data_IF_902004871508
#
_entry.id   IF_902004871508
#
_cell.length_a   1.000
_cell.length_b   1.000
_cell.length_c   1.000
_cell.angle_alpha   90.00
_cell.angle_beta   90.00
_cell.angle_gamma   90.00
#
_symmetry.space_group_name_H-M   'P 1'
#
loop_
_entity.id
_entity.type
_entity.pdbx_description
1 polymer ?
#
# COMPACT_ATOMS: atom_id res chain seq x y z
N UNK A 1 1.06 34.89 12.89
CA UNK A 1 0.38 34.35 11.38
C UNK A 1 -0.25 33.22 11.15
N UNK A 2 -1.45 33.32 10.88
CA UNK A 2 -2.40 32.02 10.68
C UNK A 2 -1.42 31.22 9.74
N UNK A 3 -1.26 29.38 10.35
CA UNK A 3 -1.09 28.67 8.86
C UNK A 3 -1.95 28.88 8.11
N UNK A 4 -2.08 28.94 6.28
CA UNK A 4 -2.91 28.71 5.29
C UNK A 4 -3.65 27.10 6.17
N UNK A 5 -5.24 27.07 6.22
CA UNK A 5 -5.96 25.64 5.92
C UNK A 5 -4.72 25.02 5.33
N UNK A 6 -4.32 23.60 5.36
CA UNK A 6 -4.08 22.84 4.44
C UNK A 6 -5.65 22.31 4.00
N UNK A 7 -5.97 22.35 2.45
CA UNK A 7 -6.89 21.86 1.76
C UNK A 7 -7.07 20.38 2.12
N UNK A 8 -8.36 20.07 2.90
CA UNK A 8 -8.32 18.62 3.34
C UNK A 8 -7.60 17.40 1.63
N UNK A 9 -6.92 16.71 2.58
CA UNK A 9 -5.65 16.15 1.52
C UNK A 9 -6.47 14.80 1.07
N UNK A 10 -6.57 14.25 0.67
CA UNK A 10 -6.82 13.42 0.02
C UNK A 10 -6.60 12.00 1.00
N UNK A 11 -8.04 11.47 1.23
CA UNK A 11 -8.15 10.48 2.48
C UNK A 11 -7.65 9.18 1.52
N UNK A 12 -6.80 8.31 2.25
CA UNK A 12 -7.33 6.79 1.74
C UNK A 12 -7.75 6.12 2.35
N UNK A 13 -8.77 5.85 1.82
CA UNK A 13 -10.02 5.29 1.84
C UNK A 13 -10.44 4.14 1.13
N UNK A 14 -11.34 3.66 1.89
CA UNK A 14 -12.11 2.21 0.52
C UNK A 14 -11.18 0.89 0.03
N UNK A 15 -10.97 0.70 -0.98
CA UNK A 15 -10.64 -0.51 -1.68
C UNK A 15 -9.35 0.06 -2.12
N UNK A 16 -7.75 0.36 -1.93
CA UNK A 16 -6.35 0.47 -2.52
C UNK A 16 -5.91 -1.24 -2.64
N UNK A 17 -5.25 -0.74 -3.92
CA UNK A 17 -4.28 -1.60 -4.39
C UNK A 17 -3.40 -1.51 -4.07
N UNK A 18 -2.54 -2.85 -3.50
CA UNK A 18 -1.08 -2.89 -3.43
C UNK A 18 -0.45 -3.10 -4.77
N UNK A 19 -0.06 -2.30 -5.75
CA UNK A 19 -0.02 -2.86 -7.26
C UNK A 19 1.47 -3.24 -7.17
N UNK A 20 1.17 -4.60 -8.00
CA UNK A 20 2.06 -5.32 -8.48
C UNK A 20 2.91 -3.77 -9.26
N UNK A 21 4.45 -4.24 -9.02
CA UNK A 21 5.32 -3.67 -10.14
C UNK A 21 5.38 -4.38 -11.31
N UNK A 22 5.10 -3.24 -12.78
CA UNK A 22 5.22 -4.69 -14.27
C UNK A 22 6.68 -4.31 -14.50
N UNK A 23 7.36 -5.52 -14.84
CA UNK A 23 8.98 -5.68 -15.00
C UNK A 23 9.07 -6.11 -16.77
N UNK A 24 9.71 -6.16 -16.82
CA UNK A 24 10.45 -6.68 -18.63
C UNK A 24 10.67 -8.28 -18.47
N UNK A 25 10.28 -8.88 -18.80
CA UNK A 25 9.72 -10.59 -19.17
C UNK A 25 11.27 -11.18 -17.98
N UNK A 26 12.41 -10.51 -18.50
CA UNK A 26 13.43 -11.39 -17.81
C UNK A 26 13.40 -10.66 -16.34
N UNK A 27 12.55 -9.94 -15.73
CA UNK A 27 12.03 -9.38 -14.38
C UNK A 27 13.41 -8.40 -14.33
N UNK A 28 14.50 -7.98 -14.97
CA UNK A 28 15.77 -7.16 -15.03
C UNK A 28 15.19 -5.56 -14.64
N UNK A 29 14.38 -5.34 -15.66
CA UNK A 29 14.04 -3.56 -15.49
C UNK A 29 12.32 -3.70 -15.66
N UNK A 30 11.89 -2.39 -14.82
CA UNK A 30 10.92 -1.82 -14.28
C UNK A 30 10.36 -1.65 -16.25
N UNK A 31 8.75 -1.77 -16.47
CA UNK A 31 8.24 -1.64 -17.19
C UNK A 31 7.34 -0.27 -17.01
N UNK A 32 7.40 0.67 -17.64
CA UNK A 32 6.69 2.06 -17.22
C UNK A 32 5.39 1.66 -17.99
N UNK A 33 5.25 1.60 -19.33
CA UNK A 33 3.97 1.40 -20.13
C UNK A 33 3.27 0.09 -19.79
N UNK A 34 3.66 -0.89 -19.15
CA UNK A 34 2.93 -1.81 -18.75
C UNK A 34 2.15 -1.43 -17.13
N UNK A 35 3.30 -0.47 -16.41
CA UNK A 35 2.91 0.25 -15.48
C UNK A 35 1.41 0.87 -15.59
N UNK A 36 1.92 1.99 -16.49
CA UNK A 36 0.39 2.63 -17.05
C UNK A 36 -0.63 2.08 -17.50
N UNK A 37 -0.91 0.65 -18.27
CA UNK A 37 -1.85 -0.30 -18.36
C UNK A 37 -2.19 -0.91 -17.27
N UNK A 38 -1.75 -1.27 -16.32
CA UNK A 38 -2.17 -2.15 -15.33
C UNK A 38 -3.11 -0.62 -14.47
N UNK A 39 -2.49 0.20 -14.26
CA UNK A 39 -3.00 1.32 -13.32
C UNK A 39 -4.31 1.70 -14.01
N UNK A 40 -4.56 1.97 -15.48
CA UNK A 40 -5.18 2.07 -16.40
C UNK A 40 -6.86 0.99 -15.96
N UNK A 41 -6.31 0.00 -16.28
CA UNK A 41 -6.93 -1.39 -15.90
C UNK A 41 -8.04 -1.15 -14.50
N UNK A 42 -7.00 -0.88 -13.25
CA UNK A 42 -7.36 -0.69 -11.88
C UNK A 42 -8.08 0.15 -11.42
N UNK A 43 -7.67 1.17 -12.39
CA UNK A 43 -9.17 2.37 -12.42
C UNK A 43 -10.27 2.30 -12.94
N UNK A 44 -10.05 1.53 -14.17
CA UNK A 44 -11.63 1.07 -15.03
C UNK A 44 -12.17 0.47 -13.88
N UNK A 45 -11.81 -0.86 -13.25
CA UNK A 45 -12.62 -1.97 -12.29
C UNK A 45 -13.11 -1.05 -11.18
N UNK A 46 -12.73 0.56 -10.85
CA UNK A 46 -13.39 1.12 -9.75
C UNK A 46 -12.39 1.17 -8.61
N UNK A 47 -11.31 1.08 -8.45
CA UNK A 47 -10.45 0.90 -7.28
C UNK A 47 -10.48 2.28 -6.56
N UNK A 48 -9.90 2.38 -5.16
CA UNK A 48 -10.20 3.62 -4.77
C UNK A 48 -8.74 4.62 -4.71
N UNK A 49 -8.00 3.88 -4.81
CA UNK A 49 -6.52 4.08 -4.58
C UNK A 49 -5.72 3.29 -5.30
N UNK A 50 -4.30 3.32 -4.84
CA UNK A 50 -3.02 2.75 -5.60
C UNK A 50 -2.48 2.82 -4.16
N UNK A 51 -1.49 1.87 -3.60
CA UNK A 51 0.01 1.69 -2.92
C UNK A 51 0.89 1.03 -3.89
N UNK A 52 2.03 1.99 -4.45
CA UNK A 52 2.72 1.59 -5.54
C UNK A 52 4.45 1.25 -4.58
N UNK A 53 5.45 0.23 -5.18
CA UNK A 53 6.40 -0.11 -4.67
C UNK A 53 6.39 -0.51 -3.52
N UNK A 54 5.30 -0.69 -2.53
CA UNK A 54 5.12 -1.53 -1.22
C UNK A 54 6.71 -2.86 -1.70
N UNK A 55 6.22 -4.02 -0.60
CA UNK A 55 6.19 -5.08 -0.77
C UNK A 55 6.27 -5.84 -1.84
N UNK A 56 4.34 -6.19 -1.81
CA UNK A 56 3.76 -6.54 -3.16
C UNK A 56 4.41 -5.84 -4.49
N UNK A 57 4.80 -4.53 -4.62
CA UNK A 57 5.05 -3.96 -5.56
C UNK A 57 7.07 -3.94 -5.88
N UNK A 58 7.42 -5.42 -4.98
CA UNK A 58 9.05 -4.99 -5.24
C UNK A 58 9.79 -3.85 -5.12
N UNK A 59 9.30 -3.00 -3.77
CA UNK A 59 9.51 -1.84 -4.15
C UNK A 59 11.17 -1.99 -3.48
N UNK A 60 11.61 -2.97 -2.31
CA UNK A 60 13.21 -2.54 -1.88
C UNK A 60 14.08 -3.63 -3.05
N UNK A 61 13.42 -3.81 -3.96
CA UNK A 61 14.58 -4.43 -5.24
C UNK A 61 14.74 -3.54 -6.59
N UNK A 62 13.62 -2.14 -6.49
CA UNK A 62 14.36 -1.08 -7.25
C UNK A 62 15.21 -0.72 -7.11
N UNK A 63 15.79 0.31 -8.30
CA UNK A 63 16.61 1.68 -8.14
C UNK A 63 15.80 2.41 -7.92
N UNK A 64 16.51 3.59 -7.48
CA UNK A 64 15.72 5.04 -7.32
C UNK A 64 15.52 5.35 -8.63
N UNK A 65 16.20 5.28 -9.65
CA UNK A 65 15.83 5.65 -11.23
C UNK A 65 14.48 5.09 -11.29
N UNK A 66 14.46 3.50 -11.22
CA UNK A 66 13.28 2.68 -11.65
C UNK A 66 12.09 2.78 -10.53
N UNK A 67 12.31 3.08 -8.96
CA UNK A 67 11.31 3.49 -8.53
C UNK A 67 10.57 4.86 -9.34
N UNK A 68 11.78 6.14 -9.57
CA UNK A 68 10.91 7.18 -10.11
C UNK A 68 9.93 7.32 -11.34
N UNK A 69 10.34 6.32 -12.35
CA UNK A 69 9.88 5.78 -13.43
C UNK A 69 8.75 5.14 -13.31
N UNK A 70 8.30 4.02 -12.12
CA UNK A 70 7.23 3.86 -11.87
C UNK A 70 6.31 4.85 -11.50
N UNK A 71 6.57 5.17 -10.18
CA UNK A 71 5.60 6.49 -10.13
C UNK A 71 5.18 7.39 -10.63
N UNK A 72 6.16 7.86 -11.90
CA UNK A 72 5.61 8.44 -12.81
C UNK A 72 4.53 8.05 -13.77
N UNK A 73 5.01 6.91 -14.72
CA UNK A 73 3.94 6.34 -15.26
C UNK A 73 2.33 5.52 -14.53
N UNK A 74 2.81 5.49 -13.05
CA UNK A 74 1.30 5.34 -12.16
C UNK A 74 0.72 6.73 -12.30
N UNK A 75 1.23 7.45 -11.57
CA UNK A 75 0.36 8.94 -11.71
C UNK A 75 -0.25 9.44 -12.69
N UNK A 76 0.81 9.33 -13.83
CA UNK A 76 0.48 9.79 -15.43
C UNK A 76 -1.30 8.87 -15.45
N UNK A 77 -1.21 7.56 -15.43
CA UNK A 77 -2.75 7.00 -15.77
C UNK A 77 -3.74 7.13 -14.49
N UNK A 78 -3.77 7.56 -13.17
CA UNK A 78 -4.16 7.49 -11.97
C UNK A 78 -5.58 7.78 -12.13
N UNK A 79 -5.81 8.92 -13.55
CA UNK A 79 -6.77 9.84 -13.47
C UNK A 79 -7.29 10.56 -12.14
N UNK A 80 -6.28 10.45 -11.44
CA UNK A 80 -6.67 11.61 -10.06
C UNK A 80 -7.65 10.66 -8.86
N UNK A 81 -7.12 9.67 -8.88
CA UNK A 81 -7.37 8.82 -7.43
C UNK A 81 -6.09 8.57 -7.11
N UNK A 82 -6.03 8.68 -5.36
CA UNK A 82 -5.06 8.73 -4.78
C UNK A 82 -3.81 7.48 -5.30
N UNK A 83 -2.53 8.04 -4.82
CA UNK A 83 -1.21 7.11 -5.28
C UNK A 83 -0.31 7.27 -3.94
N UNK A 84 -0.14 6.43 -3.15
CA UNK A 84 0.82 6.31 -2.02
C UNK A 84 1.73 5.76 -2.87
N UNK A 85 3.07 6.45 -2.59
CA UNK A 85 4.15 5.78 -3.10
C UNK A 85 4.98 5.54 -1.41
N UNK A 86 5.15 4.18 -1.61
CA UNK A 86 6.52 3.58 -0.68
C UNK A 86 7.55 3.90 -0.82
N UNK A 87 8.45 4.30 0.00
CA UNK A 87 9.46 5.19 -0.03
C UNK A 87 10.49 4.45 1.20
N UNK A 88 10.09 3.73 1.66
CA UNK A 88 10.80 2.96 3.05
C UNK A 88 12.53 2.28 1.91
N UNK A 89 13.21 1.93 3.01
CA UNK A 89 14.70 2.19 2.37
C UNK A 89 15.48 1.39 3.31
N UNK A 90 16.79 1.20 3.26
CA UNK A 90 17.65 0.60 4.17
C UNK A 90 18.32 1.87 5.04
N UNK A 91 18.49 3.05 4.67
CA UNK A 91 19.11 3.77 5.07
C UNK A 91 17.93 5.39 4.73
N UNK A 92 17.87 6.08 5.89
CA UNK A 92 16.62 7.29 5.76
C UNK A 92 17.45 8.39 4.92
N UNK A 93 19.02 8.29 4.68
CA UNK A 93 19.14 9.06 2.74
C UNK A 93 18.58 8.72 1.94
N UNK A 94 18.44 7.39 1.80
CA UNK A 94 17.69 6.90 0.33
C UNK A 94 15.99 7.38 0.42
N UNK A 95 15.49 6.90 1.52
CA UNK A 95 14.29 7.12 1.92
C UNK A 95 13.85 8.20 1.94
N UNK A 96 14.35 10.17 2.06
CA UNK A 96 14.67 10.86 1.95
C UNK A 96 14.42 11.40 0.14
N UNK A 97 15.24 10.59 -0.21
CA UNK A 97 15.64 10.85 -1.87
C UNK A 97 14.35 10.10 -2.44
N UNK A 98 13.83 8.92 -2.21
CA UNK A 98 12.50 8.30 -2.66
C UNK A 98 11.65 9.18 -2.86
N UNK A 99 11.33 9.90 -1.51
CA UNK A 99 10.35 10.51 -0.93
C UNK A 99 10.17 12.06 -2.16
N UNK A 100 11.53 12.83 -2.05
CA UNK A 100 11.47 14.06 -2.90
C UNK A 100 11.16 13.55 -4.49
N UNK A 101 11.91 12.05 -4.70
CA UNK A 101 11.18 11.75 -6.52
C UNK A 101 9.57 11.37 -6.18
N UNK A 102 8.96 11.18 -4.96
CA UNK A 102 7.96 10.87 -5.40
C UNK A 102 6.56 12.12 -5.21
N UNK A 103 7.62 13.05 -4.29
CA UNK A 103 6.66 14.36 -4.52
C UNK A 103 6.70 14.92 -6.05
N UNK A 104 8.17 14.99 -6.56
CA UNK A 104 8.62 15.31 -8.13
C UNK A 104 7.69 14.61 -9.03
N UNK A 105 7.35 13.60 -9.02
CA UNK A 105 6.33 12.62 -9.61
C UNK A 105 5.17 12.87 -9.60
N UNK A 106 4.46 13.35 -8.55
CA UNK A 106 2.82 13.97 -8.35
C UNK A 106 2.36 13.25 -7.61
N UNK A 107 2.96 12.03 -6.29
CA UNK A 107 2.37 11.10 -5.91
C UNK A 107 1.55 11.97 -4.70
N UNK A 108 -0.03 11.02 -3.78
CA UNK A 108 -0.51 11.73 -3.19
C UNK A 108 -0.47 11.63 -1.64
N UNK A 109 0.66 10.59 -1.84
CA UNK A 109 0.73 10.72 -0.32
C UNK A 109 2.43 9.60 -0.23
N UNK A 110 3.06 9.31 0.63
CA UNK A 110 4.40 8.34 1.01
C UNK A 110 4.31 7.77 2.61
N UNK A 111 4.86 6.63 1.72
CA UNK A 111 4.71 5.57 3.00
C UNK A 111 6.27 4.80 3.41
N UNK A 112 6.88 5.09 4.25
CA UNK A 112 7.98 4.82 4.64
C UNK A 112 8.31 3.69 5.56
N UNK A 113 8.24 2.47 5.52
CA UNK A 113 8.47 1.72 6.96
C UNK A 113 10.15 1.52 7.17
N UNK A 114 10.66 1.54 7.98
CA UNK A 114 11.69 1.50 8.64
C UNK A 114 12.29 -0.29 8.57
N UNK A 115 13.37 -0.56 7.73
CA UNK A 115 13.61 -1.98 8.22
C UNK A 115 14.20 -2.85 8.56
N UNK A 116 15.34 -1.80 9.67
CA UNK A 116 15.97 -2.60 11.20
C UNK A 116 15.50 -2.52 11.99
N UNK A 117 15.42 -3.32 12.79
CA UNK A 117 14.99 -2.88 14.34
C UNK A 117 15.50 -1.58 15.13
N UNK A 118 14.26 -0.20 14.92
CA UNK A 118 14.85 0.88 15.79
C UNK A 118 14.44 1.28 17.63
N UNK A 119 15.23 1.81 17.67
CA UNK A 119 14.73 2.77 18.87
C UNK A 119 13.65 3.79 18.99
N UNK A 120 13.04 4.28 19.71
CA UNK A 120 11.62 5.07 19.53
C UNK A 120 12.62 6.43 19.13
N UNK A 121 13.57 6.61 19.50
CA UNK A 121 14.50 8.33 19.43
C UNK A 121 14.58 8.17 17.68
N UNK A 122 15.52 6.59 17.36
CA UNK A 122 15.79 6.82 15.71
C UNK A 122 14.40 6.80 14.70
N UNK A 123 13.38 5.65 15.46
CA UNK A 123 12.07 6.00 14.38
C UNK A 123 11.41 7.24 14.31
N UNK A 124 11.43 8.32 15.51
CA UNK A 124 10.99 9.75 15.11
C UNK A 124 12.37 10.28 14.39
N UNK A 125 13.21 10.33 14.49
CA UNK A 125 14.15 10.93 13.40
C UNK A 125 14.05 10.48 12.44
N UNK A 126 13.61 9.34 12.02
CA UNK A 126 13.70 8.64 10.58
C UNK A 126 12.14 9.51 10.02
N UNK A 127 10.81 9.08 10.60
CA UNK A 127 9.75 9.79 9.94
C UNK A 127 10.04 11.49 9.86
N UNK A 128 10.82 11.79 10.72
CA UNK A 128 10.64 13.25 10.15
C UNK A 128 11.51 13.85 9.39
N UNK A 129 12.59 12.71 9.10
CA UNK A 129 14.06 13.48 7.95
C UNK A 129 12.76 13.54 6.69
N UNK A 130 12.14 12.20 6.63
CA UNK A 130 11.23 11.90 5.62
C UNK A 130 9.73 13.26 5.15
N UNK A 131 9.00 13.21 6.04
CA UNK A 131 8.53 14.10 6.58
C UNK A 131 8.63 15.10 6.30
N UNK A 132 9.96 16.08 6.64
CA UNK A 132 10.36 16.65 5.57
C UNK A 132 10.53 17.13 4.31
N UNK A 133 11.19 15.47 3.41
CA UNK A 133 11.51 15.55 2.22
C UNK A 133 10.43 15.88 1.38
N UNK A 134 8.96 14.73 1.74
CA UNK A 134 8.01 15.06 1.30
C UNK A 134 6.85 15.50 1.24
N UNK A 135 7.38 16.94 2.22
CA UNK A 135 6.07 18.08 2.18
C UNK A 135 6.31 18.83 0.46
N UNK A 136 4.67 18.85 -0.10
CA UNK A 136 3.41 18.96 1.19
C UNK A 136 2.93 18.12 0.79
N UNK A 137 3.09 16.59 1.37
CA UNK A 137 2.47 15.37 1.03
C UNK A 137 2.51 14.95 2.13
N UNK A 138 0.86 14.35 2.78
CA UNK A 138 0.86 13.58 3.70
C UNK A 138 1.82 12.03 3.94
N UNK A 139 2.02 12.12 4.94
CA UNK A 139 2.91 10.83 5.64
C UNK A 139 1.81 9.61 6.06
N UNK A 140 1.62 8.22 5.62
CA UNK A 140 1.33 7.23 6.14
C UNK A 140 2.09 6.38 6.85
N UNK A 141 2.13 6.32 7.87
CA UNK A 141 3.27 5.00 8.65
C UNK A 141 2.90 4.04 7.98
N UNK A 142 3.77 2.79 7.83
CA UNK A 142 3.17 1.61 7.35
C UNK A 142 3.97 0.28 8.43
N UNK A 143 3.48 0.07 9.58
CA UNK A 143 3.40 -1.17 10.41
C UNK A 143 3.57 -2.39 9.93
N UNK A 144 4.65 -3.39 9.66
CA UNK A 144 4.77 -4.63 9.21
C UNK A 144 6.10 -5.20 9.60
N UNK A 145 5.62 -5.48 10.97
CA UNK A 145 6.29 -6.29 12.00
C UNK A 145 7.39 -7.59 11.29
N UNK A 146 6.49 -8.42 10.11
CA UNK A 146 7.67 -9.40 9.38
C UNK A 146 8.01 -8.65 8.76
N UNK A 147 8.22 -7.69 8.48
CA UNK A 147 8.77 -7.51 7.05
C UNK A 147 9.66 -6.01 7.15
N UNK A 148 8.93 -4.98 8.51
CA UNK A 148 10.19 -4.36 8.66
C UNK A 148 10.70 -3.89 10.04
N UNK A 149 10.56 -5.22 10.75
CA UNK A 149 10.99 -5.15 12.00
C UNK A 149 11.46 -4.34 13.23
N UNK A 150 10.26 -3.41 12.85
CA UNK A 150 9.62 -3.11 13.97
C UNK A 150 7.76 -2.35 14.15
N UNK A 151 7.96 -2.36 15.50
CA UNK A 151 6.36 -2.45 15.59
C UNK A 151 5.56 -1.33 16.27
N UNK A 152 4.90 -0.78 15.45
CA UNK A 152 3.82 0.47 15.81
C UNK A 152 3.21 0.66 16.36
N UNK A 153 2.95 0.55 18.28
CA UNK A 153 1.74 0.51 18.81
C UNK A 153 1.06 1.70 18.78
N UNK A 154 -0.38 1.76 19.07
CA UNK A 154 -1.21 2.72 19.13
C UNK A 154 -0.59 4.13 19.69
N UNK A 155 -0.14 4.18 20.62
CA UNK A 155 -0.24 5.05 22.07
C UNK A 155 1.27 5.86 20.60
N UNK A 156 2.18 5.01 20.16
CA UNK A 156 3.58 5.74 19.75
C UNK A 156 2.96 5.96 18.28
N UNK A 157 2.11 5.67 17.98
CA UNK A 157 1.37 6.47 16.01
C UNK A 157 1.14 7.72 16.83
N UNK A 158 0.43 7.44 17.88
CA UNK A 158 -0.16 9.09 18.26
C UNK A 158 0.77 10.02 19.01
N UNK A 159 1.78 9.17 19.63
CA UNK A 159 2.90 10.51 19.66
C UNK A 159 3.80 10.60 18.41
N UNK A 160 3.68 9.99 17.82
CA UNK A 160 4.28 10.28 16.14
C UNK A 160 3.68 11.42 15.86
N UNK A 161 2.27 11.34 15.56
CA UNK A 161 1.73 12.06 15.02
C UNK A 161 1.49 13.65 15.90
N UNK A 162 1.51 13.52 16.99
CA UNK A 162 1.53 14.77 17.67
C UNK A 162 3.17 15.53 17.53
N UNK A 163 4.22 14.42 17.32
CA UNK A 163 5.87 15.17 16.80
C UNK A 163 5.33 15.64 15.63
N UNK A 164 5.09 14.74 14.45
CA UNK A 164 4.99 15.25 12.77
C UNK A 164 3.57 15.43 12.77
N UNK A 165 3.16 16.41 12.69
CA UNK A 165 1.83 16.89 12.28
C UNK A 165 1.58 16.49 10.52
N UNK A 166 2.47 16.34 9.31
CA UNK A 166 2.08 15.47 8.23
C UNK A 166 1.52 14.38 8.12
N UNK A 167 1.74 13.47 9.49
CA UNK A 167 0.85 12.20 9.74
C UNK A 167 -0.38 11.95 9.48
N UNK A 168 -1.12 11.47 8.38
CA UNK A 168 -2.29 11.55 7.92
C UNK A 168 -2.58 10.09 8.40
N UNK A 169 -2.24 9.59 8.49
CA UNK A 169 -2.65 8.15 8.74
C UNK A 169 -1.36 6.93 9.17
N UNK A 170 -2.16 5.30 9.08
CA UNK A 170 -1.28 4.54 9.65
C UNK A 170 -1.71 3.18 8.65
N UNK A 171 -1.16 2.39 7.73
CA UNK A 171 -1.12 0.98 7.06
C UNK A 171 -0.56 0.04 8.22
N UNK A 172 -1.98 -1.14 8.98
CA UNK A 172 -1.26 -2.12 9.67
C UNK A 172 -1.79 -2.86 8.73
N UNK A 173 -0.72 -4.17 9.04
CA UNK A 173 -0.18 -5.27 7.92
C UNK A 173 0.34 -6.53 9.25
N UNK A 174 0.52 -6.03 10.65
CA UNK A 174 0.66 -7.03 11.48
C UNK A 174 -0.25 -8.23 12.10
N UNK A 175 -1.49 -8.12 11.55
CA UNK A 175 -2.43 -9.36 11.53
C UNK A 175 -2.81 -9.61 12.97
N UNK A 176 -2.43 -8.52 14.09
CA UNK A 176 -2.59 -8.91 15.91
C UNK A 176 -4.18 -8.84 15.86
N UNK A 177 -4.57 -9.90 16.46
CA UNK A 177 -6.01 -9.67 16.52
C UNK A 177 -6.09 -8.14 17.89
N UNK A 178 -6.95 -7.50 17.42
CA UNK A 178 -7.36 -6.38 18.02
C UNK A 178 -6.81 -5.06 17.52
N UNK A 179 -5.80 -5.13 16.92
CA UNK A 179 -4.91 -4.25 16.33
C UNK A 179 -5.59 -3.27 15.51
N UNK A 180 -6.50 -3.32 14.94
CA UNK A 180 -7.09 -2.45 13.99
C UNK A 180 -8.05 -1.52 14.87
N UNK A 181 -9.12 -2.26 16.02
CA UNK A 181 -9.79 -1.45 16.82
C UNK A 181 -9.02 -0.80 17.64
N UNK A 182 -8.15 -1.09 18.31
CA UNK A 182 -6.90 -0.24 19.13
C UNK A 182 -6.53 1.06 18.40
N UNK A 183 -6.45 0.94 17.22
CA UNK A 183 -5.97 2.19 16.30
C UNK A 183 -6.93 3.05 16.00
N UNK A 184 -8.13 2.66 15.56
CA UNK A 184 -9.67 3.37 15.53
C UNK A 184 -9.91 4.12 16.68
N UNK A 185 -9.72 3.59 17.46
CA UNK A 185 -10.44 3.87 19.06
C UNK A 185 -8.77 5.11 19.36
N UNK A 186 -7.75 4.74 19.16
CA UNK A 186 -6.42 5.32 19.82
C UNK A 186 -6.08 6.90 19.10
N UNK A 187 -6.51 6.76 18.00
CA UNK A 187 -6.16 8.05 16.53
C UNK A 187 -7.90 8.99 16.57
N UNK A 188 -8.42 8.62 16.36
CA UNK A 188 -10.12 9.10 16.27
C UNK A 188 -10.02 8.92 14.59
N UNK A 189 -11.43 9.50 14.80
CA UNK A 189 -11.44 10.19 12.75
C UNK A 189 -10.76 11.26 12.14
N UNK A 190 -9.79 11.74 12.69
CA UNK A 190 -8.39 12.65 12.00
C UNK A 190 -7.42 11.81 11.30
N UNK A 191 -7.21 10.63 11.73
CA UNK A 191 -6.51 9.57 11.59
C UNK A 191 -6.76 8.50 10.33
N UNK A 192 -6.68 8.29 9.55
CA UNK A 192 -6.89 6.97 8.57
C UNK A 192 -5.94 6.13 8.82
N UNK A 193 -7.27 5.00 9.62
CA UNK A 193 -6.58 3.84 9.81
C UNK A 193 -7.14 2.77 8.87
N UNK A 194 -6.06 2.42 8.11
CA UNK A 194 -6.24 1.19 6.97
C UNK A 194 -5.31 0.00 7.18
N UNK A 195 -6.00 -0.88 7.10
CA UNK A 195 -5.79 -2.46 6.90
C UNK A 195 -5.47 -3.04 6.20
N UNK A 196 -4.24 -3.70 6.71
CA UNK A 196 -3.07 -4.34 5.42
C UNK A 196 -3.20 -6.02 5.26
N UNK A 197 -4.49 -6.70 6.09
CA UNK A 197 -4.57 -8.02 6.19
C UNK A 197 -5.74 -8.27 5.70
N UNK A 198 -5.84 -8.94 4.52
CA UNK A 198 -6.71 -10.24 3.87
C UNK A 198 -8.22 -10.58 4.51
N UNK A 199 -7.17 -11.52 5.18
CA UNK A 199 -8.42 -12.03 6.37
C UNK A 199 -9.13 -11.61 7.23
N UNK A 200 -8.71 -9.86 7.45
CA UNK A 200 -9.81 -9.39 8.54
C UNK A 200 -10.76 -8.11 8.26
N UNK A 201 -10.40 -8.11 6.72
CA UNK A 201 -11.74 -6.83 6.02
C UNK A 201 -12.76 -6.35 6.24
N UNK A 202 -13.43 -7.25 6.35
CA UNK A 202 -14.60 -6.94 7.22
C UNK A 202 -14.65 -6.44 8.27
N UNK A 203 -14.11 -7.24 8.99
CA UNK A 203 -13.78 -6.66 10.74
C UNK A 203 -13.39 -5.07 10.65
N UNK A 204 -12.43 -4.84 9.94
CA UNK A 204 -11.64 -3.72 9.96
C UNK A 204 -12.87 -2.55 9.20
N UNK A 205 -13.33 -2.59 8.19
CA UNK A 205 -14.52 -1.99 8.05
C UNK A 205 -15.47 -1.89 8.96
N UNK A 206 -15.98 -2.65 9.43
CA UNK A 206 -17.28 -2.81 11.10
C UNK A 206 -16.60 -1.83 11.94
N UNK A 207 -15.11 -1.82 12.33
CA UNK A 207 -14.73 -1.16 13.06
C UNK A 207 -14.30 0.32 13.45
N UNK A 208 -14.74 1.00 11.74
CA UNK A 208 -14.25 2.43 11.70
C UNK A 208 -13.04 2.41 11.11
N UNK A 209 -12.52 1.15 10.00
CA UNK A 209 -11.64 1.65 9.36
C UNK A 209 -11.24 2.25 7.92
N UNK A 210 -10.44 3.29 7.77
CA UNK A 210 -10.91 3.98 6.52
C UNK A 210 -10.85 3.27 5.56
N UNK A 211 -9.66 2.47 5.37
CA UNK A 211 -9.51 1.53 3.86
C UNK A 211 -9.24 0.21 4.58
N UNK A 212 -8.92 -0.42 3.22
CA UNK A 212 -7.95 -1.67 3.14
C UNK A 212 -6.78 -1.18 2.27
N UNK A 213 -5.30 -1.87 2.23
CA UNK A 213 -4.76 -1.88 1.19
C UNK A 213 -4.33 -3.55 0.93
N UNK A 214 -5.13 -3.69 -0.22
CA UNK A 214 -4.74 -6.09 0.16
C UNK A 214 -3.48 -6.26 -1.94
N UNK A 215 -3.14 -7.28 -1.79
CA UNK A 215 -2.39 -7.79 -2.34
C UNK A 215 -3.50 -8.06 -4.13
N UNK A 216 -3.85 -8.49 -3.00
CA UNK A 216 -5.29 -9.70 -4.10
C UNK A 216 -6.08 -8.78 -4.97
N UNK A 217 -6.09 -7.21 -4.10
CA UNK A 217 -6.92 -6.31 -5.07
C UNK A 217 -5.81 -5.24 -6.33
N UNK A 218 -5.21 -6.30 -6.55
CA UNK A 218 -4.21 -6.12 -7.69
C UNK A 218 -4.57 -6.96 -8.88
N UNK A 219 -5.42 -8.23 -8.75
CA UNK A 219 -5.38 -9.48 -9.72
C UNK A 219 -6.61 -9.75 -9.48
N UNK A 220 -7.78 -9.34 -8.57
CA UNK A 220 -8.90 -9.70 -8.48
C UNK A 220 -9.98 -7.96 -7.93
N UNK A 221 -9.47 -7.03 -8.24
CA UNK A 221 -10.07 -6.05 -7.91
C UNK A 221 -11.89 -5.74 -7.25
N UNK A 222 -12.37 -6.76 -7.76
CA UNK A 222 -13.74 -7.05 -7.92
C UNK A 222 -14.60 -8.01 -6.78
N UNK A 223 -13.74 -8.89 -6.06
CA UNK A 223 -13.79 -8.98 -4.99
C UNK A 223 -13.98 -8.39 -3.76
N UNK A 224 -12.61 -7.43 -3.60
CA UNK A 224 -12.60 -6.49 -2.83
C UNK A 224 -13.66 -5.09 -3.18
N UNK A 225 -13.87 -4.59 -4.22
CA UNK A 225 -15.01 -4.02 -4.70
C UNK A 225 -16.53 -4.38 -3.83
N UNK A 226 -16.49 -5.58 -4.27
CA UNK A 226 -17.91 -6.34 -3.98
C UNK A 226 -17.94 -6.63 -2.64
N UNK A 227 -16.90 -6.83 -1.31
CA UNK A 227 -17.28 -6.80 -0.48
C UNK A 227 -17.35 -5.75 0.08
N UNK A 228 -16.19 -4.36 -0.07
CA UNK A 228 -16.67 -2.88 0.58
C UNK A 228 -17.87 -2.28 0.25
N UNK A 229 -18.45 -2.76 -1.37
CA UNK A 229 -20.27 -2.76 -1.80
C UNK A 229 -21.24 -3.51 -0.27
N UNK A 230 -21.03 -4.39 -0.69
CA UNK A 230 -21.92 -5.48 0.05
C UNK A 230 -22.16 -4.76 1.77
N UNK A 231 -20.76 -3.85 2.33
CA UNK A 231 -20.40 -4.05 4.10
C UNK A 231 -21.35 -2.57 3.35
N UNK A 232 -20.99 -1.48 2.85
CA UNK A 232 -21.21 -0.14 2.73
C UNK A 232 -23.21 -0.13 2.56
N UNK A 233 -23.56 -1.50 2.18
CA UNK A 233 -25.21 -1.54 1.90
C UNK A 233 -26.03 -2.46 2.71
N UNK A 234 -24.91 -2.50 3.95
CA UNK A 234 -25.71 -3.60 4.97
C UNK A 234 -26.13 -4.81 4.30
N UNK A 235 -25.34 -4.96 3.27
CA UNK A 235 -26.05 -7.31 2.96
C UNK A 235 -24.68 -7.24 3.48
N UNK A 236 -24.96 -7.64 5.26
CA UNK A 236 -23.83 -8.39 5.54
C UNK A 236 -23.74 -10.16 5.21
N UNK A 237 -24.42 -10.85 4.85
CA UNK A 237 -24.33 -12.17 4.27
C UNK A 237 -23.44 -12.45 3.16
N UNK A 238 -23.91 -11.09 2.12
CA UNK A 238 -22.77 -11.35 0.92
C UNK A 238 -21.67 -10.70 1.29
N UNK A 239 -21.31 -9.68 2.47
CA UNK A 239 -19.73 -9.38 2.58
C UNK A 239 -19.06 -10.39 3.69
N UNK A 240 -19.92 -10.86 4.04
CA UNK A 240 -18.92 -12.46 4.82
C UNK A 240 -18.65 -13.24 3.94
N UNK A 241 -19.87 -13.67 2.53
CA UNK A 241 -19.21 -14.49 1.51
C UNK A 241 -18.33 -13.95 0.88
N UNK A 242 -17.89 -12.43 0.43
CA UNK A 242 -17.10 -12.61 -0.58
C UNK A 242 -15.71 -12.31 0.36
N UNK A 243 -15.81 -12.32 2.03
CA UNK A 243 -14.49 -12.34 2.62
C UNK A 243 -13.94 -13.36 2.69
N UNK A 244 -14.82 -14.98 2.58
CA UNK A 244 -14.58 -16.17 2.64
C UNK A 244 -13.88 -16.34 1.23
N UNK A 245 -14.24 -15.87 0.38
CA UNK A 245 -13.54 -16.14 -0.84
C UNK A 245 -12.42 -15.18 -1.31
N UNK A 246 -12.35 -14.07 -0.72
CA UNK A 246 -11.06 -13.49 -0.74
C UNK A 246 -9.98 -14.27 -0.05
N UNK A 247 -10.21 -14.89 0.97
CA UNK A 247 -9.36 -15.78 1.94
C UNK A 247 -8.85 -17.01 1.44
N UNK A 248 -9.96 -17.75 0.22
CA UNK A 248 -9.73 -18.74 -0.18
C UNK A 248 -8.81 -17.85 -1.89
N UNK A 249 -8.83 -17.41 -2.54
CA UNK A 249 -8.14 -16.47 -3.13
C UNK A 249 -6.55 -16.48 -2.91
N UNK A 250 -6.73 -15.76 -1.42
CA UNK A 250 -5.13 -15.56 -1.48
C UNK A 250 -4.71 -16.58 -0.94
N UNK A 251 -4.83 -17.96 0.13
CA UNK A 251 -3.94 -19.23 -0.02
C UNK A 251 -4.48 -19.97 -1.15
N UNK A 252 -5.14 -19.70 -2.18
CA UNK A 252 -4.52 -20.14 -3.70
C UNK A 252 -3.35 -19.39 -4.12
N UNK A 253 -3.19 -18.09 -3.80
CA UNK A 253 -1.72 -17.78 -4.60
C UNK A 253 -0.65 -17.21 -3.25
N UNK A 254 -1.07 -18.14 -2.19
CA UNK A 254 0.43 -17.87 -1.41
C UNK A 254 0.47 -16.86 -0.26
N UNK A 255 -0.66 -16.48 -0.16
CA UNK A 255 -0.85 -15.52 0.65
C UNK A 255 0.27 -13.92 0.45
N UNK A 256 0.23 -13.35 -0.88
CA UNK A 256 1.15 -12.78 -0.87
C UNK A 256 2.29 -12.58 -0.89
N UNK A 257 3.18 -14.32 -0.42
CA UNK A 257 4.33 -15.00 -0.36
C UNK A 257 5.33 -14.89 -2.08
N UNK A 258 4.23 -15.38 -3.12
CA UNK A 258 4.55 -15.66 -4.46
C UNK A 258 4.01 -14.86 -5.57
N UNK A 259 4.99 -13.76 -5.41
CA UNK A 259 4.32 -12.51 -6.61
C UNK A 259 4.75 -13.06 -7.76
N UNK A 260 5.43 -14.40 -8.46
CA UNK A 260 4.95 -14.83 -9.80
C UNK A 260 4.16 -15.37 -10.06
N UNK A 261 3.01 -15.77 -9.25
CA UNK A 261 1.60 -16.45 -9.22
C UNK A 261 0.66 -15.45 -9.45
N UNK A 262 0.82 -13.57 -8.43
CA UNK A 262 0.23 -13.18 -8.85
C UNK A 262 0.17 -12.34 -10.51
N UNK A 263 1.77 -12.33 -10.88
CA UNK A 263 1.44 -11.85 -12.13
C UNK A 263 1.47 -12.79 -13.34
N UNK A 264 1.62 -13.89 -13.23
CA UNK A 264 0.95 -14.74 -13.93
C UNK A 264 -0.61 -15.07 -14.09
N UNK A 265 -1.65 -14.92 -12.96
CA UNK A 265 -2.69 -14.52 -13.07
C UNK A 265 -3.30 -13.33 -13.55
N UNK A 266 -2.77 -12.46 -13.53
CA UNK A 266 -2.85 -10.96 -14.20
C UNK A 266 -2.65 -10.88 -15.82
N UNK A 267 -1.78 -11.87 -16.40
CA UNK A 267 -1.04 -11.96 -16.92
C UNK A 267 -2.66 -12.69 -18.21
N UNK A 268 -3.15 -13.89 -17.45
CA UNK A 268 -4.09 -14.79 -17.76
C UNK A 268 -5.63 -13.95 -17.60
N UNK A 269 -5.60 -12.79 -17.21
CA UNK A 269 -6.52 -11.66 -17.39
C UNK A 269 -6.11 -10.89 -18.06
N UNK A 270 -5.42 -11.02 -19.18
CA UNK A 270 -5.27 -10.24 -20.25
C UNK A 270 -4.47 -8.89 -20.00
N UNK A 271 -3.87 -8.95 -18.47
CA UNK A 271 -2.88 -7.32 -18.24
C UNK A 271 -1.15 -8.13 -17.83
N UNK A 272 -1.03 -8.36 -19.26
CA UNK A 272 0.33 -8.91 -19.12
C UNK A 272 1.63 -8.01 -18.37
N UNK A 273 2.12 -8.14 -16.90
CA UNK A 273 2.92 -7.10 -15.99
C UNK A 273 4.62 -7.96 -16.07
N UNK A 274 4.80 -9.07 -17.00
CA UNK A 274 6.16 -9.71 -16.95
C UNK A 274 6.52 -10.17 -15.57
N UNK A 275 7.54 -10.22 -15.48
CA UNK A 275 8.29 -11.31 -14.59
C UNK A 275 8.68 -10.73 -13.29
N UNK A 276 9.09 -12.04 -12.22
CA UNK A 276 9.62 -10.91 -10.92
C UNK A 276 10.89 -10.64 -11.20
N UNK A 277 11.47 -10.19 -10.48
CA UNK A 277 13.03 -9.88 -9.64
C UNK A 277 13.60 -10.41 -8.82
N UNK A 278 14.79 -10.79 -9.48
CA UNK A 278 15.65 -12.38 -8.39
C UNK A 278 15.56 -11.22 -7.22
N UNK A 279 15.80 -11.81 -6.21
CA UNK A 279 15.81 -13.46 -6.55
C UNK A 279 14.57 -14.05 -5.88
N UNK A 280 13.27 -13.40 -6.38
CA UNK A 280 12.00 -13.78 -6.30
C UNK A 280 11.97 -14.84 -7.82
N UNK A 281 11.07 -15.78 -7.45
CA UNK A 281 10.55 -16.49 -8.55
C UNK A 281 9.62 -16.36 -9.67
N UNK A 282 9.51 -16.77 -10.80
CA UNK A 282 8.35 -16.44 -11.69
C UNK A 282 7.15 -17.95 -11.44
N UNK A 283 6.13 -18.08 -11.75
CA UNK A 283 5.27 -19.26 -11.41
C UNK A 283 5.87 -20.26 -12.78
N UNK A 284 6.34 -21.40 -12.01
CA UNK A 284 6.76 -22.98 -13.13
C UNK A 284 5.49 -23.17 -13.58
N UNK A 285 6.44 -24.02 -14.73
CA UNK A 285 5.11 -24.46 -15.36
C UNK A 285 4.53 -25.58 -14.66
N UNK A 286 5.26 -26.15 -14.09
CA UNK A 286 4.57 -27.08 -13.11
C UNK A 286 3.23 -27.06 -11.88
N UNK A 287 3.69 -25.41 -11.84
CA UNK A 287 2.72 -25.40 -11.06
C UNK A 287 1.84 -24.53 -11.70
N UNK A 288 1.60 -24.05 -12.85
CA UNK A 288 0.61 -23.48 -13.83
C UNK A 288 -0.19 -24.60 -14.10
#
# INVERSE_FOLDING_TARGET
MSSPALGRQPRLAGVIAAMLTPMTNDGLRVDPEAAGRLTTWLVEKGIHGLYIAGTTGEGLYLSPEEHRELVRAVVKAAKGIPVVAHVGALTTAQAVTLARQAVQAGATAVAPPPYYSLSRVELLGYFTAIARAAEPLPLYLYNSPSHARNELPPRFVADLRQAIPSIAGIKDSSGAAGRIPDLVKTLGPSCDVVCGNDDTILEAFQVGAAGIVASGASVFPELYLGLHAAWKAGRVAEAEEAQRQIVAMQQALGNGARLGWYKYVLAQRGVPVGGVRGPLADATLAEQ
#
